data_IF_289732561903
#
_entry.id   IF_289732561903
#
_cell.length_a   1.000
_cell.length_b   1.000
_cell.length_c   1.000
_cell.angle_alpha   90.00
_cell.angle_beta   90.00
_cell.angle_gamma   90.00
#
_symmetry.space_group_name_H-M   'P 1'
#
loop_
_entity.id
_entity.type
_entity.pdbx_description
1 polymer ?
#
# COMPACT_ATOMS: atom_id res chain seq x y z
N UNK A 1 13.27 -12.58 2.22
CA UNK A 1 11.82 -12.03 1.50
C UNK A 1 11.37 -13.19 0.90
N UNK A 2 10.00 -13.24 1.56
CA UNK A 2 8.93 -14.38 1.06
C UNK A 2 7.98 -13.88 -0.18
N UNK A 3 7.98 -14.26 -1.19
CA UNK A 3 7.63 -14.46 -2.41
C UNK A 3 6.10 -14.94 -1.90
N UNK A 4 5.34 -13.63 -2.11
CA UNK A 4 3.49 -14.19 -1.75
C UNK A 4 2.46 -13.04 -3.05
N UNK A 5 1.52 -14.27 -3.55
CA UNK A 5 0.69 -13.28 -3.95
C UNK A 5 -0.54 -13.17 -3.62
N UNK A 6 -0.81 -12.36 -2.79
CA UNK A 6 -2.11 -12.27 -1.96
C UNK A 6 -3.47 -12.56 -2.71
N UNK A 7 -3.37 -12.80 -4.27
CA UNK A 7 -4.66 -13.64 -4.94
C UNK A 7 -4.75 -15.48 -4.63
N UNK A 8 -3.68 -15.81 -4.45
CA UNK A 8 -3.91 -16.97 -4.18
C UNK A 8 -3.46 -17.47 -2.63
N UNK A 9 -4.75 -18.30 -2.42
CA UNK A 9 -4.52 -18.46 -1.21
C UNK A 9 -3.88 -19.39 -0.50
N UNK A 10 -3.14 -20.38 -1.35
CA UNK A 10 -1.92 -21.26 -1.10
C UNK A 10 -0.37 -20.95 -0.98
N UNK A 11 -0.11 -18.96 -1.72
CA UNK A 11 1.06 -18.36 -1.72
C UNK A 11 0.70 -17.74 -0.20
N UNK A 12 -0.86 -17.31 0.24
CA UNK A 12 -0.67 -16.82 1.75
C UNK A 12 -0.32 -17.81 2.53
N UNK A 13 -1.06 -19.07 2.73
CA UNK A 13 -0.54 -19.53 4.09
C UNK A 13 0.73 -20.30 3.89
N UNK A 14 1.36 -20.39 2.66
CA UNK A 14 2.73 -21.24 2.84
C UNK A 14 3.23 -19.58 2.98
N UNK A 15 3.30 -18.75 3.20
CA UNK A 15 4.10 -17.38 3.47
C UNK A 15 3.82 -17.50 4.65
N UNK A 16 2.83 -17.84 5.54
CA UNK A 16 2.67 -18.00 7.14
C UNK A 16 3.54 -18.76 7.27
N UNK A 17 3.28 -20.47 7.16
CA UNK A 17 3.54 -21.21 7.40
C UNK A 17 5.46 -20.94 7.68
N UNK A 18 6.20 -20.66 6.68
CA UNK A 18 7.61 -20.40 6.73
C UNK A 18 7.54 -19.17 7.94
N UNK A 19 6.94 -18.10 7.63
CA UNK A 19 7.29 -17.37 9.04
C UNK A 19 6.92 -18.11 10.50
N UNK A 20 5.92 -18.81 10.68
CA UNK A 20 5.65 -19.50 11.87
C UNK A 20 7.08 -20.52 12.26
N UNK A 21 7.78 -21.29 11.49
CA UNK A 21 8.58 -21.88 11.22
C UNK A 21 9.69 -21.48 11.52
N UNK A 22 9.98 -20.20 10.95
CA UNK A 22 11.10 -19.36 11.14
C UNK A 22 11.44 -18.72 12.84
N UNK A 23 10.21 -18.09 12.89
CA UNK A 23 10.25 -17.19 14.08
C UNK A 23 9.39 -17.96 15.48
N UNK A 24 8.54 -19.00 15.26
CA UNK A 24 7.91 -19.76 16.20
C UNK A 24 7.00 -18.86 16.43
N UNK A 25 6.69 -17.82 15.79
CA UNK A 25 5.04 -16.89 16.33
C UNK A 25 5.06 -16.02 15.36
N UNK A 26 3.59 -15.40 15.89
CA UNK A 26 3.17 -14.07 14.48
C UNK A 26 2.81 -13.34 16.23
N UNK A 27 3.70 -11.57 16.20
CA UNK A 27 2.81 -11.21 17.25
C UNK A 27 2.24 -9.66 16.26
N UNK A 28 2.11 -9.48 14.58
CA UNK A 28 1.85 -8.27 14.26
C UNK A 28 1.35 -8.99 12.93
N UNK A 29 0.54 -8.40 12.42
CA UNK A 29 -0.02 -8.15 10.78
C UNK A 29 -0.20 -7.19 10.14
N UNK A 30 0.24 -6.94 9.27
CA UNK A 30 -0.05 -5.42 8.61
C UNK A 30 -0.19 -5.73 7.02
N UNK A 31 -1.67 -5.43 6.67
CA UNK A 31 -1.81 -5.16 5.66
C UNK A 31 -1.90 -3.88 4.83
N UNK A 32 -0.79 -3.88 4.53
CA UNK A 32 -0.54 -2.97 3.39
C UNK A 32 -0.28 -3.00 1.97
N UNK A 33 -0.68 -4.19 1.01
CA UNK A 33 -0.70 -4.35 -0.39
C UNK A 33 -1.99 -3.84 -0.95
N UNK A 34 -2.05 -3.19 -2.01
CA UNK A 34 -3.16 -2.69 -2.28
C UNK A 34 -2.84 -2.16 -3.75
N UNK A 35 -4.38 -2.34 -4.36
CA UNK A 35 -3.96 -2.24 -6.01
C UNK A 35 -5.01 -1.22 -6.14
N UNK A 36 -4.84 0.11 -7.33
CA UNK A 36 -5.08 1.37 -7.27
C UNK A 36 -5.64 1.45 -8.75
N UNK A 37 -7.20 1.70 -9.50
CA UNK A 37 -7.03 2.31 -10.35
C UNK A 37 -8.74 3.35 -9.83
N UNK A 38 -8.18 4.62 -10.49
CA UNK A 38 -9.27 6.00 -10.36
C UNK A 38 -10.04 5.94 -11.38
N UNK A 39 -10.93 4.92 -11.88
CA UNK A 39 -12.16 5.29 -13.33
C UNK A 39 -13.27 5.55 -12.89
N UNK A 40 -14.21 5.64 -13.58
CA UNK A 40 -15.52 5.79 -13.20
C UNK A 40 -16.09 4.36 -13.73
N UNK A 41 -17.94 3.92 -13.64
CA UNK A 41 -18.13 2.20 -13.59
C UNK A 41 -17.94 2.16 -14.68
N UNK A 42 -17.93 2.88 -15.75
CA UNK A 42 -17.78 2.47 -17.60
C UNK A 42 -16.63 2.08 -17.63
N UNK A 43 -15.71 2.59 -17.53
CA UNK A 43 -14.51 2.91 -17.74
C UNK A 43 -13.67 1.67 -16.83
N UNK A 44 -14.23 1.49 -15.93
CA UNK A 44 -13.34 0.07 -15.23
C UNK A 44 -13.80 -1.02 -15.78
N UNK A 45 -12.57 -1.77 -16.28
CA UNK A 45 -12.66 -3.20 -16.78
C UNK A 45 -12.48 -4.14 -15.65
N UNK A 46 -13.58 -5.39 -16.07
CA UNK A 46 -13.75 -6.01 -14.78
C UNK A 46 -12.46 -7.02 -13.95
N UNK A 47 -11.06 -7.05 -15.52
CA UNK A 47 -10.35 -7.40 -14.98
C UNK A 47 -9.04 -6.33 -13.81
N UNK A 48 -9.48 -5.09 -13.75
CA UNK A 48 -9.06 -4.16 -12.76
C UNK A 48 -10.06 -3.89 -11.64
N UNK A 49 -11.08 -3.92 -11.43
CA UNK A 49 -12.14 -4.21 -10.78
C UNK A 49 -11.90 -5.61 -9.78
N UNK A 50 -11.60 -6.96 -10.15
CA UNK A 50 -11.00 -8.13 -9.59
C UNK A 50 -9.74 -7.75 -8.75
N UNK A 51 -8.64 -7.24 -9.84
CA UNK A 51 -7.77 -6.88 -8.91
C UNK A 51 -7.77 -5.89 -7.79
N UNK A 52 -8.48 -5.10 -7.48
CA UNK A 52 -8.71 -4.35 -6.86
C UNK A 52 -9.32 -5.09 -5.75
N UNK A 53 -10.50 -6.03 -5.66
CA UNK A 53 -11.34 -6.32 -4.66
C UNK A 53 -10.13 -7.77 -4.22
N UNK A 54 -9.31 -8.48 -5.12
CA UNK A 54 -8.43 -9.58 -4.78
C UNK A 54 -7.32 -9.34 -4.06
N UNK A 55 -6.68 -8.05 -3.87
CA UNK A 55 -5.69 -7.56 -3.34
C UNK A 55 -6.35 -6.82 -2.03
N UNK A 56 -6.90 -5.94 -2.24
CA UNK A 56 -7.69 -5.18 -1.46
C UNK A 56 -8.03 -5.92 -0.27
N UNK A 57 -9.84 -5.87 -0.38
CA UNK A 57 -10.56 -6.52 0.62
C UNK A 57 -10.23 -8.07 0.92
N UNK A 58 -10.43 -9.11 -0.56
CA UNK A 58 -10.18 -10.46 -0.42
C UNK A 58 -8.69 -10.57 0.42
N UNK A 59 -8.01 -10.35 -0.02
CA UNK A 59 -6.26 -10.25 0.31
C UNK A 59 -6.10 -9.63 2.05
N UNK A 60 -6.43 -8.52 2.41
CA UNK A 60 -6.90 -8.27 3.43
C UNK A 60 -7.76 -9.32 4.62
N UNK A 61 -8.77 -9.87 4.19
CA UNK A 61 -9.67 -10.86 4.81
C UNK A 61 -8.89 -12.54 4.81
N UNK A 62 -7.99 -12.65 4.00
CA UNK A 62 -7.62 -13.92 3.92
C UNK A 62 -6.17 -14.12 4.25
N UNK A 63 -5.57 -13.04 4.72
CA UNK A 63 -4.31 -12.25 5.36
C UNK A 63 -4.48 -13.10 6.57
N UNK A 64 -5.36 -11.90 7.23
CA UNK A 64 -6.05 -12.26 9.00
C UNK A 64 -6.54 -12.98 9.17
N UNK A 65 -7.53 -13.97 8.31
CA UNK A 65 -7.91 -15.33 8.56
C UNK A 65 -6.40 -16.17 9.37
N UNK A 66 -5.28 -16.27 8.50
CA UNK A 66 -4.30 -17.22 8.60
C UNK A 66 -3.35 -16.62 9.55
N UNK A 67 -3.40 -15.09 9.55
CA UNK A 67 -2.89 -14.76 10.89
C UNK A 67 -2.63 -15.33 12.38
N UNK A 68 -4.94 -14.59 12.12
CA UNK A 68 -5.27 -14.97 13.73
C UNK A 68 -5.22 -16.45 14.44
N UNK A 69 -5.08 -17.43 14.17
CA UNK A 69 -4.78 -18.77 14.82
C UNK A 69 -3.04 -18.45 15.88
N UNK A 70 -2.38 -17.45 15.03
CA UNK A 70 -1.35 -17.44 15.34
C UNK A 70 -0.79 -15.91 16.76
N UNK A 71 -1.75 -14.86 16.46
CA UNK A 71 -1.69 -13.91 16.94
C UNK A 71 -2.29 -14.40 18.38
N UNK A 72 -3.76 -15.19 18.29
CA UNK A 72 -4.13 -15.61 19.66
C UNK A 72 -3.05 -16.25 20.78
N UNK A 73 -1.69 -16.33 20.26
CA UNK A 73 -0.84 -16.61 20.73
C UNK A 73 0.39 -15.38 21.31
N UNK A 74 0.00 -14.67 20.87
CA UNK A 74 0.63 -13.20 21.30
C UNK A 74 0.31 -12.93 22.51
N UNK A 75 1.65 -11.93 22.70
CA UNK A 75 1.58 -11.64 24.04
C UNK A 75 0.49 -10.02 24.00
N UNK A 76 0.91 -9.49 23.10
CA UNK A 76 0.04 -7.75 22.59
C UNK A 76 0.02 -7.95 20.77
N UNK A 77 -1.30 -8.99 20.50
CA UNK A 77 -1.68 -9.21 19.17
C UNK A 77 -2.07 -7.76 18.68
N UNK A 78 -1.48 -7.63 17.05
CA UNK A 78 -2.27 -6.50 16.45
C UNK A 78 -2.49 -6.64 14.94
N UNK A 79 -3.35 -6.42 14.68
CA UNK A 79 -3.61 -6.17 12.85
C UNK A 79 -3.37 -4.71 12.34
N UNK A 80 -2.86 -4.22 11.75
CA UNK A 80 -2.94 -3.10 11.13
C UNK A 80 -3.50 -3.19 9.15
N UNK A 81 -4.41 -2.63 9.58
CA UNK A 81 -5.00 -1.98 7.84
C UNK A 81 -4.24 -0.92 7.60
N UNK A 82 -3.89 -0.56 6.01
CA UNK A 82 -3.49 0.43 5.70
C UNK A 82 -4.75 1.14 4.88
N UNK A 83 -6.09 1.43 5.32
CA UNK A 83 -7.35 1.82 4.94
C UNK A 83 -8.02 2.63 5.87
N UNK A 84 -8.59 3.94 5.02
CA UNK A 84 -9.49 4.97 5.55
C UNK A 84 -10.38 4.62 6.65
N UNK A 85 -10.81 5.83 6.87
CA UNK A 85 -11.97 5.97 7.68
C UNK A 85 -13.19 5.59 6.83
N UNK A 86 -14.29 4.90 6.94
CA UNK A 86 -15.49 4.87 6.65
C UNK A 86 -16.26 5.77 6.09
N UNK A 87 -15.77 7.00 5.21
CA UNK A 87 -16.70 7.60 5.04
C UNK A 87 -17.95 8.21 3.47
N UNK A 88 -18.93 8.25 4.46
CA UNK A 88 -20.50 7.54 3.74
C UNK A 88 -20.36 9.17 2.69
N UNK A 89 -20.40 9.93 2.72
CA UNK A 89 -20.49 10.95 1.63
C UNK A 89 -20.08 10.49 0.49
N UNK A 90 -21.18 10.95 -0.59
CA UNK A 90 -21.35 10.80 -2.06
C UNK A 90 -20.36 11.07 -2.82
N UNK A 91 -19.54 11.78 -2.46
CA UNK A 91 -17.70 12.73 -3.63
C UNK A 91 -16.80 11.89 -3.26
N UNK A 92 -17.14 10.85 -2.40
CA UNK A 92 -15.58 10.11 -2.10
C UNK A 92 -16.07 8.59 -2.95
N UNK A 93 -17.50 8.51 -3.63
CA UNK A 93 -17.70 7.37 -4.36
C UNK A 93 -18.03 7.65 -6.05
N UNK A 94 -18.18 9.05 -6.56
CA UNK A 94 -18.59 9.62 -7.53
C UNK A 94 -18.00 9.15 -8.88
N UNK A 95 -16.64 9.15 -8.61
CA UNK A 95 -15.76 9.10 -9.56
C UNK A 95 -14.86 8.04 -9.43
N UNK A 96 -14.65 7.12 -8.64
CA UNK A 96 -13.74 5.97 -8.46
C UNK A 96 -14.33 4.73 -7.31
N UNK A 97 -16.02 4.69 -7.97
CA UNK A 97 -16.38 3.49 -7.13
C UNK A 97 -16.19 2.33 -7.06
N UNK A 98 -15.07 1.91 -7.54
CA UNK A 98 -14.64 0.30 -7.54
C UNK A 98 -13.61 0.38 -6.43
N UNK A 99 -12.85 1.55 -6.61
CA UNK A 99 -11.88 1.12 -6.08
C UNK A 99 -11.96 1.81 -4.14
N UNK A 100 -12.71 2.87 -4.43
CA UNK A 100 -13.62 2.50 -2.57
C UNK A 100 -14.40 2.18 -1.96
N UNK A 101 -15.11 1.07 -2.63
CA UNK A 101 -15.61 -0.32 -2.49
C UNK A 101 -13.93 -1.03 -2.20
N UNK A 102 -13.42 -1.32 -2.31
CA UNK A 102 -11.96 -2.60 -2.32
C UNK A 102 -11.58 -1.62 -1.68
N UNK A 103 -10.77 -0.03 -1.20
CA UNK A 103 -10.54 0.28 0.21
C UNK A 103 -10.95 -0.28 1.90
N UNK A 104 -12.52 0.13 1.62
CA UNK A 104 -13.87 0.60 2.48
C UNK A 104 -13.56 -1.17 3.04
N UNK A 105 -13.72 -1.85 2.02
CA UNK A 105 -13.55 -3.25 2.61
C UNK A 105 -12.49 -3.54 3.22
N UNK A 106 -11.29 -3.28 3.04
CA UNK A 106 -10.41 -3.59 4.23
C UNK A 106 -10.75 -2.49 5.66
N UNK A 107 -11.61 -1.75 5.25
CA UNK A 107 -12.45 -1.02 6.79
C UNK A 107 -12.81 -1.65 7.80
N UNK A 108 -14.03 -2.31 6.33
CA UNK A 108 -15.01 -3.01 7.18
C UNK A 108 -14.51 -4.46 7.94
N UNK A 109 -13.34 -4.93 7.39
CA UNK A 109 -12.65 -5.79 8.46
C UNK A 109 -12.22 -5.20 9.19
N UNK A 110 -11.40 -4.27 9.50
CA UNK A 110 -11.37 -3.75 10.93
C UNK A 110 -12.97 -3.66 11.74
N UNK A 111 -13.76 -2.73 11.52
CA UNK A 111 -14.87 -3.06 12.39
C UNK A 111 -15.46 -4.12 12.90
N UNK A 112 -15.62 -5.22 11.81
CA UNK A 112 -15.88 -6.62 11.89
C UNK A 112 -15.13 -7.26 13.22
N UNK A 113 -13.67 -7.23 12.56
CA UNK A 113 -12.33 -8.68 13.27
C UNK A 113 -12.40 -7.67 14.74
N UNK A 114 -12.28 -6.42 15.07
CA UNK A 114 -11.79 -5.72 15.97
C UNK A 114 -13.07 -5.90 17.09
N UNK A 115 -14.64 -6.50 17.04
CA UNK A 115 -15.30 -6.74 17.44
C UNK A 115 -15.70 -8.46 18.10
N UNK A 116 -14.92 -9.02 17.01
CA UNK A 116 -15.27 -10.57 16.66
C UNK A 116 -14.02 -10.96 17.92
N UNK A 117 -12.78 -10.44 17.42
CA UNK A 117 -11.57 -11.02 18.56
C UNK A 117 -11.11 -10.18 19.47
N UNK A 118 -12.16 -9.39 19.85
CA UNK A 118 -11.74 -8.64 21.18
C UNK A 118 -11.86 -9.68 22.51
N UNK A 119 -12.42 -10.89 22.89
CA UNK A 119 -12.26 -11.82 23.67
C UNK A 119 -10.94 -12.18 23.63
N UNK A 120 -10.41 -12.59 22.57
CA UNK A 120 -9.15 -12.61 22.54
C UNK A 120 -7.66 -12.11 22.82
N UNK A 121 -8.36 -10.61 22.96
CA UNK A 121 -7.13 -9.64 22.68
C UNK A 121 -6.48 -8.92 21.66
N UNK A 122 -7.43 -9.49 20.87
CA UNK A 122 -6.74 -9.00 19.42
C UNK A 122 -6.66 -7.49 18.98
N UNK A 123 -5.76 -6.58 18.86
CA UNK A 123 -5.85 -5.03 18.18
C UNK A 123 -6.52 -5.54 16.84
N UNK A 124 -7.20 -4.92 16.48
CA UNK A 124 -7.83 -4.47 14.95
C UNK A 124 -8.06 -3.05 14.54
N UNK A 125 -6.86 -2.24 14.14
CA UNK A 125 -6.77 -0.96 13.40
C UNK A 125 -6.81 -0.87 12.24
N UNK A 126 -7.46 0.58 11.69
CA UNK A 126 -6.93 0.93 10.39
C UNK A 126 -5.75 2.38 10.58
N UNK A 127 -5.12 2.54 10.08
CA UNK A 127 -4.31 3.63 9.70
C UNK A 127 -4.40 4.13 8.34
N UNK A 128 -4.48 5.52 7.75
CA UNK A 128 -4.47 6.45 6.68
C UNK A 128 -3.53 7.67 7.42
N UNK A 129 -3.23 8.20 6.09
CA UNK A 129 -2.43 9.57 5.79
C UNK A 129 -3.27 10.55 5.67
N UNK A 130 -2.96 11.61 6.26
CA UNK A 130 -3.72 13.06 5.98
C UNK A 130 -3.23 13.47 5.00
N UNK A 131 -2.12 13.11 4.53
CA UNK A 131 -1.42 13.80 3.04
C UNK A 131 -0.94 12.56 2.41
N UNK A 132 -0.98 13.07 0.83
CA UNK A 132 -0.46 12.35 -0.06
C UNK A 132 1.03 11.83 0.46
N UNK A 133 1.70 10.94 0.39
CA UNK A 133 3.03 10.32 0.46
C UNK A 133 3.49 10.35 -0.18
N UNK A 134 5.06 10.08 -0.59
CA UNK A 134 5.90 10.37 -1.69
C UNK A 134 6.38 8.72 -1.68
N UNK A 135 5.51 7.82 -2.48
CA UNK A 135 6.47 6.37 -3.25
C UNK A 135 6.59 6.45 -4.54
N UNK A 136 7.29 5.40 -4.81
CA UNK A 136 7.21 5.13 -6.22
C UNK A 136 6.02 5.15 -7.24
N UNK A 137 4.85 4.05 -6.67
CA UNK A 137 3.05 4.63 -7.25
C UNK A 137 3.20 6.17 -7.03
N UNK A 138 3.17 6.88 -6.44
CA UNK A 138 2.89 8.57 -6.09
C UNK A 138 3.42 8.94 -7.36
N UNK A 139 4.64 8.47 -7.71
CA UNK A 139 5.74 9.36 -8.89
C UNK A 139 5.07 8.83 -9.61
N UNK A 140 4.49 7.52 -9.67
CA UNK A 140 3.79 7.04 -11.06
C UNK A 140 2.46 7.98 -11.66
N UNK A 141 1.63 7.86 -10.44
CA UNK A 141 0.58 9.17 -10.68
C UNK A 141 0.63 9.82 -11.08
N UNK A 142 1.48 11.00 -10.53
CA UNK A 142 1.92 11.99 -10.92
C UNK A 142 2.65 12.33 -12.17
N UNK A 143 2.58 11.43 -12.87
CA UNK A 143 2.86 11.32 -14.46
C UNK A 143 4.46 11.85 -14.42
N UNK A 144 5.82 12.02 -13.14
CA UNK A 144 6.75 12.15 -12.92
C UNK A 144 6.94 13.58 -12.81
N UNK A 145 5.71 14.59 -12.52
CA UNK A 145 5.62 16.14 -11.77
C UNK A 145 6.56 16.00 -10.78
N UNK A 146 7.93 16.67 -11.28
CA UNK A 146 9.09 17.41 -9.05
C UNK A 146 8.06 17.78 -8.33
N UNK A 147 7.30 18.67 -9.14
CA UNK A 147 6.35 19.61 -8.35
C UNK A 147 5.90 18.61 -7.23
N UNK A 148 4.98 17.53 -7.69
CA UNK A 148 4.30 16.94 -6.70
C UNK A 148 4.97 15.81 -5.53
N UNK A 149 6.27 15.83 -5.17
CA UNK A 149 7.02 15.29 -4.42
C UNK A 149 6.94 16.24 -3.31
N UNK A 150 6.85 17.61 -3.46
CA UNK A 150 6.90 18.73 -2.46
C UNK A 150 5.81 18.76 -1.70
N UNK A 151 4.87 18.67 -2.28
CA UNK A 151 3.35 18.65 -2.03
C UNK A 151 2.63 17.52 -0.95
N UNK A 152 4.05 16.15 -0.71
CA UNK A 152 4.01 15.24 -0.07
C UNK A 152 4.71 15.34 1.11
N UNK A 153 4.15 13.82 2.14
CA UNK A 153 5.12 13.67 3.21
C UNK A 153 6.18 12.40 2.66
N UNK A 154 6.98 12.08 3.59
CA UNK A 154 8.12 11.28 3.43
C UNK A 154 7.42 9.67 3.96
N UNK A 155 7.83 8.12 3.84
CA UNK A 155 7.06 7.53 4.65
C UNK A 155 7.02 7.25 5.60
N UNK A 156 8.53 8.21 6.26
CA UNK A 156 8.42 8.17 8.11
C UNK A 156 7.17 8.58 8.18
N UNK A 157 6.36 9.23 7.94
CA UNK A 157 5.13 9.27 9.11
C UNK A 157 4.17 8.02 9.56
N UNK A 158 3.76 7.63 8.18
CA UNK A 158 3.01 6.64 8.32
C UNK A 158 3.85 5.02 9.18
N UNK A 159 5.22 5.20 9.09
CA UNK A 159 5.87 4.05 9.92
C UNK A 159 6.01 4.59 11.39
N UNK A 160 6.41 5.76 11.90
CA UNK A 160 6.50 6.47 13.05
C UNK A 160 5.01 6.23 13.88
N UNK A 161 3.51 6.11 13.25
CA UNK A 161 2.26 6.08 13.43
C UNK A 161 2.03 4.51 13.66
N UNK A 162 2.29 4.05 12.60
CA UNK A 162 2.43 2.98 12.76
C UNK A 162 3.16 1.87 13.86
N UNK A 163 4.20 2.58 14.07
CA UNK A 163 5.65 1.60 15.30
C UNK A 163 4.42 2.42 16.86
N UNK A 164 3.60 3.32 16.87
CA UNK A 164 3.40 3.95 17.75
C UNK A 164 2.06 3.35 18.74
N UNK A 165 1.20 3.21 16.97
CA UNK A 165 0.12 2.39 17.35
C UNK A 165 0.12 0.88 17.82
N UNK A 166 1.57 0.07 17.19
CA UNK A 166 1.62 -1.10 17.46
C UNK A 166 2.13 -1.46 18.57
N UNK A 167 2.61 -0.24 19.27
CA UNK A 167 2.98 -0.03 20.60
C UNK A 167 2.10 -0.18 21.63
N UNK A 168 1.16 -0.13 21.70
CA UNK A 168 -0.36 0.13 22.17
C UNK A 168 -0.88 -1.09 22.83
N UNK A 169 -1.18 -1.31 24.27
CA UNK A 169 -1.89 -2.86 24.59
C UNK A 169 -3.57 -2.53 23.55
N UNK A 170 -3.04 -4.37 23.01
CA UNK A 170 -3.80 -4.48 22.24
C UNK A 170 -4.71 -5.06 22.70
N UNK A 171 -5.81 -4.64 24.07
CA UNK A 171 -6.79 -5.25 24.48
C UNK A 171 -7.71 -3.79 24.32
N UNK A 172 -7.00 -2.27 24.99
CA UNK A 172 -7.79 -1.29 25.18
C UNK A 172 -7.47 -0.27 23.78
N UNK A 173 -6.18 -0.75 22.63
CA UNK A 173 -6.29 0.31 21.41
C UNK A 173 -6.81 -0.78 20.59
N UNK A 174 -8.36 -1.02 19.92
CA UNK A 174 -8.81 -1.68 19.26
C UNK A 174 -10.42 -1.06 18.27
N UNK A 175 -10.31 -1.35 16.86
CA UNK A 175 -11.37 -0.54 16.44
C UNK A 175 -11.16 0.89 16.01
N UNK A 176 -10.23 1.13 15.79
CA UNK A 176 -9.63 2.49 15.50
C UNK A 176 -9.60 2.76 14.21
N UNK A 177 -9.81 3.92 13.54
CA UNK A 177 -9.43 4.19 12.23
C UNK A 177 -8.66 5.66 12.09
N UNK A 178 -7.20 5.26 12.37
CA UNK A 178 -6.43 6.40 13.09
C UNK A 178 -6.13 6.81 11.55
N UNK A 179 -5.61 8.67 11.80
CA UNK A 179 -5.06 9.35 10.67
C UNK A 179 -3.61 9.34 11.52
N UNK A 180 -2.50 9.53 10.33
CA UNK A 180 -1.15 10.02 11.03
C UNK A 180 -0.76 10.82 11.69
N UNK A 181 -1.39 12.16 11.48
CA UNK A 181 -1.33 13.50 12.05
C UNK A 181 -1.93 13.60 13.56
N UNK A 182 -3.01 13.43 13.20
CA UNK A 182 -4.09 13.09 14.58
C UNK A 182 -3.43 12.38 15.56
N UNK A 183 -2.78 11.38 15.51
CA UNK A 183 -2.46 10.21 16.18
C UNK A 183 -0.83 11.08 16.23
N UNK A 184 0.04 11.27 15.82
CA UNK A 184 1.50 11.89 16.57
C UNK A 184 0.98 12.50 17.19
N UNK A 185 0.39 13.28 16.81
CA UNK A 185 0.08 14.52 18.07
C UNK A 185 -0.67 14.38 19.20
N UNK A 186 -1.19 13.41 19.31
CA UNK A 186 -1.69 12.50 20.25
C UNK A 186 -0.98 12.42 21.26
N UNK A 187 0.42 11.74 20.57
CA UNK A 187 1.74 11.14 21.36
C UNK A 187 2.21 12.26 21.65
N UNK A 188 1.79 13.54 21.11
CA UNK A 188 2.97 14.52 21.88
C UNK A 188 3.54 15.44 20.72
N UNK A 189 4.04 14.87 19.43
CA UNK A 189 4.93 15.15 18.18
C UNK A 189 4.31 16.21 17.78
N UNK A 190 4.49 17.13 18.30
CA UNK A 190 3.86 18.59 17.55
C UNK A 190 4.53 19.02 16.56
N UNK A 191 5.84 18.89 15.75
CA UNK A 191 6.33 19.32 14.82
C UNK A 191 6.08 18.40 13.78
N UNK A 192 5.49 18.18 12.72
CA UNK A 192 5.79 17.01 11.74
C UNK A 192 5.76 17.94 10.68
N UNK A 193 6.63 18.93 10.60
CA UNK A 193 7.59 19.17 9.12
C UNK A 193 8.62 18.21 8.88
N UNK A 194 9.31 18.13 10.03
CA UNK A 194 10.55 16.49 9.65
C UNK A 194 9.90 16.01 8.80
N UNK A 195 8.55 15.52 8.31
CA UNK A 195 8.04 14.67 7.60
C UNK A 195 7.51 15.14 5.71
N UNK A 196 7.80 16.41 5.87
CA UNK A 196 7.77 17.34 4.76
C UNK A 196 8.87 16.38 4.01
N UNK A 197 8.09 16.29 2.25
CA UNK A 197 9.61 16.30 1.26
C UNK A 197 10.14 17.85 1.47
N UNK A 198 9.29 18.59 1.31
CA UNK A 198 10.31 19.61 0.99
C UNK A 198 9.88 20.80 1.93
N UNK A 199 9.65 21.26 3.53
CA UNK A 199 9.32 22.21 4.18
C UNK A 199 9.04 23.39 3.78
N UNK A 200 7.84 23.99 4.59
CA UNK A 200 7.28 24.91 3.72
C UNK A 200 6.07 24.88 2.67
N UNK A 201 6.12 23.77 2.32
CA UNK A 201 5.25 23.70 1.09
C UNK A 201 4.20 23.14 1.47
N UNK A 202 2.76 24.21 0.45
CA UNK A 202 1.68 23.02 0.74
C UNK A 202 1.18 21.66 0.40
N UNK A 203 1.29 21.20 1.43
CA UNK A 203 0.01 19.80 1.24
C UNK A 203 -0.77 18.88 0.25
N UNK A 204 -0.70 18.18 0.25
CA UNK A 204 -1.63 17.87 -0.74
C UNK A 204 -2.35 16.58 0.10
N UNK A 205 -3.68 16.77 0.16
CA UNK A 205 -4.57 15.49 1.28
C UNK A 205 -4.83 14.62 0.39
N UNK A 206 -5.23 13.74 1.24
CA UNK A 206 -5.22 12.38 0.81
C UNK A 206 -6.75 11.94 0.84
N UNK A 207 -6.94 11.16 -0.01
CA UNK A 207 -8.63 10.38 -0.35
C UNK A 207 -9.22 10.27 0.77
N UNK A 208 -10.55 10.26 1.32
CA UNK A 208 -11.40 9.42 2.17
C UNK A 208 -11.28 10.83 3.78
N UNK A 209 -10.59 11.53 3.30
CA UNK A 209 -10.84 12.38 4.93
C UNK A 209 -12.45 12.51 5.42
N UNK A 210 -12.28 12.44 6.72
CA UNK A 210 -13.96 13.09 7.02
C UNK A 210 -14.03 15.02 6.96
N UNK A 211 -15.03 15.27 7.17
CA UNK A 211 -15.47 16.41 6.24
C UNK A 211 -15.08 17.36 7.52
N UNK A 212 -14.95 17.15 8.58
CA UNK A 212 -14.17 17.97 9.74
C UNK A 212 -12.86 18.44 9.49
N UNK A 213 -12.19 17.72 8.64
CA UNK A 213 -10.45 17.52 8.57
C UNK A 213 -10.75 18.09 7.21
N UNK A 214 -11.75 19.00 6.21
CA UNK A 214 -11.73 19.41 4.81
C UNK A 214 -11.85 20.86 5.67
N UNK A 215 -11.49 21.82 4.39
CA UNK A 215 -11.52 23.65 4.20
C UNK A 215 -11.60 23.66 3.14
N UNK A 216 -12.49 24.32 2.59
CA UNK A 216 -13.25 24.63 1.49
C UNK A 216 -12.00 25.72 0.95
N UNK A 217 -11.42 24.75 0.01
CA UNK A 217 -10.41 24.98 -1.12
C UNK A 217 -8.88 24.11 -0.80
N UNK A 218 -8.77 23.38 0.07
CA UNK A 218 -7.93 22.49 0.08
C UNK A 218 -7.60 21.80 -1.35
N UNK A 219 -6.35 21.42 -1.35
CA UNK A 219 -6.13 20.87 -2.71
C UNK A 219 -6.14 19.08 -2.29
N UNK A 220 -6.98 18.73 -2.59
CA UNK A 220 -7.70 17.42 -2.16
C UNK A 220 -6.52 16.37 -3.63
N UNK A 221 -6.07 15.46 -3.56
CA UNK A 221 -5.35 14.43 -4.25
C UNK A 221 -6.72 14.55 -4.93
N UNK A 222 -6.27 14.69 -6.43
CA UNK A 222 -7.02 14.72 -7.62
C UNK A 222 -6.77 14.11 -8.43
N UNK A 223 -6.20 13.09 -9.02
CA UNK A 223 -5.68 12.51 -9.95
C UNK A 223 -6.87 12.56 -10.96
N UNK A 224 -6.04 12.77 -12.45
CA UNK A 224 -7.22 13.21 -13.58
C UNK A 224 -7.46 12.10 -13.96
N UNK A 225 -8.78 11.93 -14.05
CA UNK A 225 -9.45 10.73 -14.79
C UNK A 225 -8.91 10.65 -16.59
N UNK A 226 -8.53 9.42 -16.84
CA UNK A 226 -8.23 9.70 -18.44
C UNK A 226 -9.04 9.63 -19.31
N UNK A 227 -9.76 10.54 -19.99
CA UNK A 227 -10.64 11.08 -20.68
C UNK A 227 -10.93 9.61 -21.86
N UNK A 228 -11.94 8.95 -21.72
CA UNK A 228 -12.41 8.16 -22.72
C UNK A 228 -12.00 8.50 -23.89
N UNK A 229 -11.42 8.55 -25.09
CA UNK A 229 -11.35 8.76 -26.34
C UNK A 229 -9.99 9.11 -27.17
N UNK A 230 -8.67 8.61 -26.14
CA UNK A 230 -7.47 8.27 -27.07
C UNK A 230 -6.76 6.80 -27.08
N UNK A 231 -6.97 6.40 -28.20
CA UNK A 231 -6.90 5.29 -28.35
C UNK A 231 -5.89 6.14 -29.62
N UNK A 232 -4.31 5.66 -29.24
CA UNK A 232 -3.58 6.06 -30.27
C UNK A 232 -3.12 4.30 -30.74
N UNK A 233 -3.47 3.63 -31.63
CA UNK A 233 -3.07 2.68 -32.04
C UNK A 233 -1.62 2.44 -32.71
N UNK A 234 -0.75 2.26 -32.13
CA UNK A 234 0.42 1.22 -32.46
C UNK A 234 0.62 0.17 -32.14
N UNK A 235 0.89 -0.44 -33.60
CA UNK A 235 1.39 -1.88 -33.77
C UNK A 235 2.82 -2.43 -32.97
N UNK A 236 2.88 -3.51 -32.39
CA UNK A 236 3.80 -4.16 -31.61
C UNK A 236 5.13 -4.44 -32.89
N UNK A 237 6.65 -3.33 -32.33
CA UNK A 237 7.71 -3.90 -32.63
C UNK A 237 8.72 -3.18 -31.05
N UNK A 238 8.73 -4.16 -30.16
CA UNK A 238 9.91 -3.60 -29.46
C UNK A 238 8.90 -2.94 -27.57
N UNK A 239 8.31 -3.36 -27.20
CA UNK A 239 7.79 -2.90 -25.68
C UNK A 239 8.30 -3.60 -24.88
N UNK A 240 8.95 -4.01 -24.96
CA UNK A 240 9.84 -4.53 -23.75
C UNK A 240 11.28 -3.91 -23.54
N UNK A 241 11.50 -3.54 -24.57
CA UNK A 241 13.16 -3.08 -24.56
C UNK A 241 12.94 -1.42 -24.23
N UNK A 242 11.90 -0.67 -24.85
CA UNK A 242 11.57 0.67 -24.25
C UNK A 242 10.89 0.43 -22.40
N UNK A 243 10.84 -0.63 -22.14
CA UNK A 243 10.14 -0.51 -20.43
C UNK A 243 11.62 -0.41 -20.02
N UNK A 244 12.42 -1.27 -20.49
CA UNK A 244 13.99 -1.67 -19.45
C UNK A 244 14.84 -0.09 -19.93
N UNK A 245 14.89 0.67 -21.01
CA UNK A 245 14.96 1.58 -21.60
C UNK A 245 15.03 3.09 -20.24
N UNK A 246 13.32 2.94 -19.94
CA UNK A 246 12.86 3.43 -18.88
C UNK A 246 13.12 2.98 -17.76
N UNK A 247 13.15 1.74 -17.25
CA UNK A 247 14.00 1.47 -15.91
C UNK A 247 15.14 1.94 -15.53
N UNK A 248 16.11 1.90 -16.77
CA UNK A 248 17.38 2.37 -17.09
C UNK A 248 17.40 3.71 -16.23
N UNK A 249 16.63 4.51 -17.20
CA UNK A 249 16.50 6.03 -16.64
C UNK A 249 16.25 6.27 -15.35
N UNK A 250 15.64 5.50 -14.69
CA UNK A 250 14.75 5.74 -13.13
C UNK A 250 15.99 5.62 -12.16
N UNK A 251 16.49 3.93 -12.56
CA UNK A 251 18.19 3.64 -11.86
C UNK A 251 19.19 3.83 -11.84
N UNK A 252 19.15 5.66 -11.62
CA UNK A 252 20.37 5.90 -11.66
C UNK A 252 21.33 5.96 -10.80
N UNK A 253 22.96 6.41 -10.73
CA UNK A 253 23.69 6.20 -9.62
C UNK A 253 23.99 6.51 -8.37
N UNK A 254 22.32 7.04 -8.21
CA UNK A 254 22.30 7.92 -6.64
C UNK A 254 21.79 6.77 -6.19
N UNK A 255 20.58 6.02 -6.84
CA UNK A 255 19.42 4.92 -6.34
C UNK A 255 20.47 4.05 -6.56
N UNK A 256 21.43 3.40 -7.58
CA UNK A 256 22.24 2.52 -7.21
C UNK A 256 23.10 2.65 -5.88
N UNK A 257 23.50 3.36 -4.98
CA UNK A 257 23.85 3.49 -3.75
C UNK A 257 22.94 3.22 -2.47
N UNK A 258 22.01 3.71 -2.46
CA UNK A 258 20.52 3.57 -1.86
C UNK A 258 19.89 1.81 -1.64
N UNK A 259 20.31 1.12 -2.74
CA UNK A 259 19.50 0.20 -3.30
C UNK A 259 20.40 -1.18 -3.16
N UNK A 260 20.74 -1.66 -1.93
CA UNK A 260 20.88 -3.35 -1.95
C UNK A 260 20.32 -4.53 -2.57
N UNK A 261 19.19 -4.17 -3.39
CA UNK A 261 18.14 -4.98 -3.48
C UNK A 261 18.02 -5.67 -5.08
N UNK A 262 17.81 -7.31 -5.59
CA UNK A 262 17.35 -7.48 -6.67
C UNK A 262 15.64 -6.79 -6.74
N UNK A 263 15.05 -6.12 -7.80
CA UNK A 263 14.05 -6.05 -8.47
C UNK A 263 13.47 -6.99 -9.52
N UNK A 264 12.27 -7.23 -8.91
CA UNK A 264 11.41 -8.24 -9.66
C UNK A 264 10.70 -7.75 -10.74
N UNK A 265 10.50 -8.27 -11.61
CA UNK A 265 9.59 -7.58 -12.72
C UNK A 265 8.31 -8.56 -13.27
N UNK A 266 7.10 -8.53 -13.26
CA UNK A 266 6.29 -8.98 -14.25
C UNK A 266 5.44 -7.90 -16.02
N UNK A 267 6.98 -8.39 -16.76
CA UNK A 267 6.46 -7.61 -18.02
C UNK A 267 5.99 -8.21 -19.28
N UNK A 268 4.77 -8.31 -19.66
CA UNK A 268 4.02 -9.19 -20.43
C UNK A 268 3.64 -10.60 -20.19
N UNK A 269 3.47 -10.95 -19.01
CA UNK A 269 3.75 -12.01 -18.43
C UNK A 269 4.45 -13.09 -18.08
N UNK A 270 5.71 -12.35 -18.46
CA UNK A 270 7.35 -13.07 -17.99
C UNK A 270 7.95 -12.54 -16.97
N UNK A 271 8.52 -12.84 -15.69
CA UNK A 271 9.28 -12.65 -14.55
C UNK A 271 10.83 -12.07 -15.46
N UNK A 272 11.08 -11.09 -14.69
CA UNK A 272 12.45 -10.53 -14.71
C UNK A 272 13.16 -9.88 -13.84
N UNK A 273 14.50 -10.11 -13.28
CA UNK A 273 15.21 -10.03 -12.49
C UNK A 273 15.61 -8.25 -12.96
N UNK A 274 15.79 -7.53 -12.49
CA UNK A 274 16.81 -6.55 -12.76
C UNK A 274 17.76 -6.01 -11.57
N UNK A 275 18.88 -6.51 -11.32
CA UNK A 275 19.97 -5.89 -10.59
C UNK A 275 20.28 -4.61 -10.31
N UNK A 276 19.82 -3.90 -9.33
CA UNK A 276 20.22 -2.86 -8.89
C UNK A 276 21.51 -2.60 -9.44
N UNK A 277 22.63 -3.15 -9.29
CA UNK A 277 24.04 -2.73 -9.37
C UNK A 277 24.66 -2.83 -11.07
N UNK A 278 23.79 -3.59 -11.66
CA UNK A 278 24.09 -4.21 -12.91
C UNK A 278 23.45 -3.36 -13.84
N UNK A 279 22.14 -3.38 -13.66
CA UNK A 279 21.37 -2.68 -14.29
C UNK A 279 20.66 -3.83 -15.99
N UNK A 280 21.80 -4.79 -15.69
CA UNK A 280 21.31 -5.93 -16.55
C UNK A 280 19.45 -6.82 -16.20
N UNK A 281 18.93 -6.70 -17.38
CA UNK A 281 17.47 -7.71 -17.25
C UNK A 281 18.39 -9.20 -17.46
N UNK A 282 17.70 -9.93 -16.33
CA UNK A 282 18.10 -10.98 -16.57
C UNK A 282 16.57 -12.21 -16.46
N UNK A 283 16.46 -12.76 -17.81
CA UNK A 283 15.14 -13.31 -18.09
C UNK A 283 15.11 -14.77 -17.00
N UNK A 284 14.48 -14.11 -16.68
CA UNK A 284 14.05 -16.06 -15.54
C UNK A 284 12.86 -16.94 -16.17
N UNK A 285 13.30 -17.97 -17.47
CA UNK A 285 12.72 -18.79 -18.09
C UNK A 285 12.53 -19.78 -17.09
N UNK A 286 13.24 -20.94 -16.13
CA UNK A 286 11.98 -21.30 -14.94
C UNK A 286 12.91 -21.01 -13.88
N UNK A 287 12.48 -20.52 -12.46
CA UNK A 287 13.06 -20.77 -11.46
C UNK A 287 13.77 -22.11 -10.55
N UNK A 288 15.14 -21.91 -11.73
CA UNK A 288 15.92 -22.74 -10.40
C UNK A 288 16.77 -22.08 -9.34
N UNK A 289 16.49 -22.29 -8.08
CA UNK A 289 17.23 -22.42 -6.74
C UNK A 289 18.35 -22.17 -7.14
N UNK A 290 19.11 -20.64 -6.69
CA UNK A 290 20.37 -20.58 -6.44
C UNK A 290 20.25 -20.14 -5.16
N UNK A 291 21.10 -20.72 -4.05
CA UNK A 291 21.25 -20.18 -2.95
C UNK A 291 22.84 -19.33 -2.63
N UNK A 292 23.00 -18.72 -1.91
CA UNK A 292 24.08 -18.25 -1.60
C UNK A 292 25.07 -17.22 -3.14
N UNK A 293 25.47 -16.42 -2.81
CA UNK A 293 26.90 -15.68 -2.95
C UNK A 293 27.63 -14.62 -2.00
N UNK A 294 28.21 -14.60 -1.37
CA UNK A 294 29.15 -14.29 -0.05
C UNK A 294 28.82 -12.44 -0.03
#
# INVERSE_FOLDING_TARGET
MIPCDLRDEESVKSAFEKTIKQFGGLDILVNNASAISLTGTEQTSMKKYDLMHSINTRGTYMASKYAIPHLKKASNPHILNLSPPLVMTAKWFENHVAYTMAKYGMSMCVLGMASEFKPDGIAVNALWPRTAIWTAAMSMIGAGDPGMANSCRKVDILADSAYGILSKNSKSFSGNFVIDEDFLRSEGIQDLEQYSVKPGSALMLDFFLPEEQLNKGDNVLNIPVPKSGEASGQQSVGKTDRIFEGIKSVINDELRKDINAVLAFVISGQSWLIDAHTSRPLRVEKALCLSRLH
#
